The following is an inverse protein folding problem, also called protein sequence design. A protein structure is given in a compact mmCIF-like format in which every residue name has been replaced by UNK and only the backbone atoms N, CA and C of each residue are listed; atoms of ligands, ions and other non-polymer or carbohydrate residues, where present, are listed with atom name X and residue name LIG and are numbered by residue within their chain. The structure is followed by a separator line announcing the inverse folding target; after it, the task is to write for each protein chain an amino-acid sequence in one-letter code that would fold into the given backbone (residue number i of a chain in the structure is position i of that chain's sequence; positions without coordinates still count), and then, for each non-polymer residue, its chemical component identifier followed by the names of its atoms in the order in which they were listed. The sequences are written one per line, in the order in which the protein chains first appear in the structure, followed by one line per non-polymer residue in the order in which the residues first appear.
data_IF_849181121440
#
_entry.id   IF_849181121440
#
_cell.length_a   1.000
_cell.length_b   1.000
_cell.length_c   1.000
_cell.angle_alpha   90.00
_cell.angle_beta   90.00
_cell.angle_gamma   90.00
#
_symmetry.space_group_name_H-M   'P 1'
#
loop_
_entity.id
_entity.type
_entity.pdbx_description
1 polymer ?
#
# COMPACT_ATOMS: atom_id res chain seq x y z
N UNK A 1 -16.06 -12.04 -10.94
CA UNK A 1 -14.83 -11.19 -9.88
C UNK A 1 -15.45 -11.70 -8.19
N UNK A 2 -16.11 -11.95 -7.74
CA UNK A 2 -16.44 -12.11 -6.62
C UNK A 2 -15.83 -13.20 -5.98
N UNK A 3 -15.14 -14.35 -7.16
CA UNK A 3 -14.53 -15.35 -6.74
C UNK A 3 -12.83 -15.26 -6.59
N UNK A 4 -12.43 -14.47 -6.94
CA UNK A 4 -10.89 -13.79 -6.96
C UNK A 4 -10.88 -12.71 -5.64
N UNK A 5 -11.46 -11.97 -5.19
CA UNK A 5 -11.77 -11.28 -4.12
C UNK A 5 -11.40 -12.69 -2.64
N UNK A 6 -12.94 -13.51 -2.91
CA UNK A 6 -12.55 -14.43 -1.72
C UNK A 6 -11.25 -15.08 -1.57
N UNK A 7 -10.85 -15.94 -2.75
CA UNK A 7 -9.06 -16.36 -2.93
C UNK A 7 -8.68 -15.55 -2.21
N UNK A 8 -8.16 -13.90 -2.37
CA UNK A 8 -7.29 -13.15 -1.85
C UNK A 8 -7.54 -13.17 -0.69
N UNK A 9 -8.66 -13.06 -0.10
CA UNK A 9 -9.09 -12.92 1.07
C UNK A 9 -8.12 -14.29 1.88
N UNK A 10 -8.95 -15.43 1.37
CA UNK A 10 -8.85 -16.96 2.26
C UNK A 10 -7.12 -16.99 2.27
N UNK A 11 -6.58 -17.11 1.02
CA UNK A 11 -4.84 -17.02 0.80
C UNK A 11 -4.26 -16.43 2.01
N UNK A 12 -4.95 -14.84 2.27
CA UNK A 12 -3.97 -14.09 3.21
C UNK A 12 -3.86 -14.72 4.41
N UNK A 13 -5.27 -14.98 4.52
CA UNK A 13 -5.79 -15.23 6.17
C UNK A 13 -5.44 -17.11 6.41
N UNK A 14 -5.06 -17.53 5.38
CA UNK A 14 -4.82 -19.07 5.67
C UNK A 14 -2.98 -18.87 5.90
N UNK A 15 -2.65 -18.57 4.82
CA UNK A 15 -0.89 -17.92 4.52
C UNK A 15 -0.71 -17.38 5.81
N UNK A 16 -1.25 -16.18 6.65
CA UNK A 16 -0.67 -15.43 7.38
C UNK A 16 -0.95 -15.98 8.66
N UNK A 17 -2.07 -16.35 9.31
CA UNK A 17 -2.29 -17.32 10.43
C UNK A 17 -1.48 -18.53 11.02
N UNK A 18 -0.66 -19.10 9.41
CA UNK A 18 0.90 -19.86 9.79
C UNK A 18 2.04 -19.48 9.62
N UNK A 19 2.33 -17.92 9.27
CA UNK A 19 3.57 -17.86 9.04
C UNK A 19 3.94 -16.98 10.06
N UNK A 20 5.33 -17.11 10.33
CA UNK A 20 6.43 -16.25 11.00
C UNK A 20 6.55 -14.97 10.64
N UNK A 21 6.72 -15.09 8.89
CA UNK A 21 6.94 -13.97 8.05
C UNK A 21 5.92 -13.28 7.60
N UNK A 22 4.95 -12.49 8.19
CA UNK A 22 4.21 -11.80 7.76
C UNK A 22 3.94 -11.14 6.53
N UNK A 23 4.83 -10.05 6.44
CA UNK A 23 5.31 -9.53 5.51
C UNK A 23 5.65 -9.80 4.36
N UNK A 24 6.73 -10.49 4.37
CA UNK A 24 6.81 -11.44 3.25
C UNK A 24 5.82 -12.43 2.69
N UNK A 25 5.21 -13.14 3.40
CA UNK A 25 4.14 -13.46 3.26
C UNK A 25 2.47 -13.07 2.27
N UNK A 26 2.62 -11.99 3.25
CA UNK A 26 1.25 -10.90 2.18
C UNK A 26 1.93 -10.07 0.85
N UNK A 27 3.30 -9.89 1.02
CA UNK A 27 4.09 -9.53 -0.23
C UNK A 27 4.16 -10.42 -1.41
N UNK A 28 3.92 -11.61 -1.26
CA UNK A 28 4.10 -12.82 -2.16
C UNK A 28 2.55 -12.68 -2.57
N UNK A 29 1.42 -13.10 -1.75
CA UNK A 29 0.35 -13.46 -2.15
C UNK A 29 -0.42 -12.57 -2.90
N UNK A 30 -0.31 -11.30 -2.48
CA UNK A 30 -0.72 -9.93 -2.96
C UNK A 30 -0.03 -9.63 -4.54
N UNK A 31 0.82 -9.98 -4.37
CA UNK A 31 1.72 -9.96 -6.00
C UNK A 31 1.13 -10.52 -7.02
N UNK A 32 1.50 -12.00 -6.62
CA UNK A 32 0.75 -13.39 -7.22
C UNK A 32 -0.86 -12.58 -7.81
N UNK A 33 -1.82 -12.15 -6.93
CA UNK A 33 -3.31 -11.48 -7.32
C UNK A 33 -3.34 -10.43 -8.45
N UNK A 34 -2.03 -9.63 -7.87
CA UNK A 34 -1.84 -8.61 -9.07
C UNK A 34 -1.94 -8.69 -10.28
N UNK A 35 -0.70 -9.78 -10.60
CA UNK A 35 -0.46 -10.30 -11.73
C UNK A 35 -0.97 -10.81 -12.29
N UNK A 36 -2.07 -11.76 -11.25
CA UNK A 36 -3.06 -12.55 -12.63
C UNK A 36 -4.23 -11.75 -12.15
N UNK A 37 -4.56 -10.83 -11.70
CA UNK A 37 -5.56 -9.87 -11.98
C UNK A 37 -5.33 -9.15 -13.36
N UNK A 38 -4.42 -8.75 -13.50
CA UNK A 38 -3.72 -7.70 -14.75
C UNK A 38 -3.68 -9.10 -15.82
N UNK A 39 -3.17 -9.54 -15.86
CA UNK A 39 -2.63 -10.88 -16.79
C UNK A 39 -4.20 -11.15 -17.76
N UNK A 40 -5.13 -11.41 -16.72
CA UNK A 40 -6.54 -11.49 -16.61
C UNK A 40 -7.67 -11.06 -17.49
N UNK A 41 -6.75 -9.83 -17.30
CA UNK A 41 -8.11 -8.28 -17.75
C UNK A 41 -7.51 -8.03 -19.11
N UNK A 42 -6.36 -8.41 -19.74
CA UNK A 42 -6.38 -8.43 -21.07
C UNK A 42 -5.63 -6.83 -21.60
N UNK A 43 -5.27 -5.87 -20.77
CA UNK A 43 -4.56 -5.03 -20.98
C UNK A 43 -4.24 -3.90 -19.95
N UNK A 44 -3.41 -2.89 -20.25
CA UNK A 44 -2.35 -1.95 -18.96
C UNK A 44 -3.13 -0.85 -18.88
N UNK A 45 -4.38 -0.10 -19.65
CA UNK A 45 -4.55 1.15 -19.19
C UNK A 45 -5.72 1.60 -18.52
N UNK A 46 -6.78 1.03 -17.79
CA UNK A 46 -7.63 1.52 -17.32
C UNK A 46 -7.81 0.24 -16.03
N UNK A 47 -7.65 -1.15 -16.12
CA UNK A 47 -8.36 -1.82 -15.31
C UNK A 47 -7.28 -1.77 -14.54
N UNK A 48 -6.14 -1.39 -14.33
CA UNK A 48 -4.79 -1.26 -13.77
C UNK A 48 -4.87 -0.70 -12.39
N UNK A 49 -5.32 0.37 -12.12
CA UNK A 49 -5.24 1.06 -10.34
C UNK A 49 -6.70 0.61 -9.91
N UNK A 50 -7.88 0.49 -10.74
CA UNK A 50 -8.72 -0.77 -10.14
C UNK A 50 -8.54 -1.80 -9.38
N UNK A 51 -8.28 -2.66 -10.09
CA UNK A 51 -7.17 -3.83 -9.39
C UNK A 51 -6.67 -3.85 -8.35
N UNK A 52 -5.68 -2.36 -8.22
CA UNK A 52 -4.72 -2.27 -7.10
C UNK A 52 -5.58 -1.84 -5.76
N UNK A 53 -6.54 -1.08 -6.07
CA UNK A 53 -7.33 -0.09 -5.14
C UNK A 53 -8.26 -1.84 -4.71
N UNK A 54 -8.92 -2.43 -5.33
CA UNK A 54 -9.25 -3.84 -4.78
C UNK A 54 -8.54 -4.43 -4.02
N UNK A 55 -7.34 -5.20 -4.29
CA UNK A 55 -6.32 -5.89 -3.86
C UNK A 55 -6.18 -5.29 -2.30
N UNK A 56 -5.48 -3.93 -2.53
CA UNK A 56 -5.19 -3.57 -1.76
C UNK A 56 -6.45 -2.88 -0.22
N UNK A 57 -8.05 -2.89 -0.95
CA UNK A 57 -8.65 -2.57 0.31
C UNK A 57 -9.19 -4.23 0.86
N UNK A 58 -9.04 -5.36 -0.50
CA UNK A 58 -9.29 -6.50 0.37
C UNK A 58 -8.53 -7.50 0.89
N UNK A 59 -7.25 -6.76 0.73
CA UNK A 59 -6.06 -7.74 1.27
C UNK A 59 -5.73 -7.13 2.86
N UNK A 60 -6.29 -5.94 3.17
CA UNK A 60 -5.73 -4.82 4.14
C UNK A 60 -7.20 -5.57 5.30
N UNK A 61 -8.23 -5.19 5.20
CA UNK A 61 -9.37 -6.22 5.49
C UNK A 61 -9.28 -7.58 5.89
N UNK A 62 -8.30 -8.14 5.24
CA UNK A 62 -7.87 -9.54 5.40
C UNK A 62 -6.88 -10.29 6.55
N UNK A 63 -6.04 -9.07 6.81
CA UNK A 63 -4.84 -8.92 7.39
C UNK A 63 -5.60 -8.25 8.93
N UNK A 64 -6.24 -7.27 8.87
CA UNK A 64 -6.94 -6.54 10.06
C UNK A 64 -8.22 -8.00 10.59
N UNK A 65 -8.51 -8.87 9.87
CA UNK A 65 -9.28 -10.01 10.29
C UNK A 65 -8.61 -10.98 10.53
N UNK A 66 -7.72 -11.24 10.44
CA UNK A 66 -6.35 -12.25 10.73
C UNK A 66 -6.31 -12.02 12.02
N UNK A 67 -6.17 -10.88 12.58
CA UNK A 67 -5.15 -10.24 14.39
C UNK A 67 -4.01 -10.58 13.75
N UNK A 68 -2.91 -10.41 12.57
CA UNK A 68 -1.86 -10.20 12.06
C UNK A 68 -1.31 -8.94 12.72
N UNK A 69 0.07 -8.32 12.52
CA UNK A 69 0.68 -6.96 12.35
C UNK A 69 0.25 -6.38 11.28
N UNK A 70 -0.26 -4.90 11.72
CA UNK A 70 -1.26 -4.33 10.82
C UNK A 70 0.33 -3.66 9.73
N UNK A 71 1.30 -3.60 10.56
CA UNK A 71 2.10 -2.39 10.22
C UNK A 71 3.10 -3.85 9.21
N UNK A 72 3.17 -4.69 9.58
CA UNK A 72 3.83 -5.87 8.77
C UNK A 72 3.02 -6.57 7.47
N UNK A 73 1.35 -6.30 7.56
CA UNK A 73 0.75 -6.55 6.57
C UNK A 73 0.51 -5.56 5.51
N UNK A 74 0.74 -3.97 6.08
CA UNK A 74 0.28 -3.06 5.13
C UNK A 74 1.88 -3.32 4.26
N UNK A 75 2.75 -3.04 4.65
CA UNK A 75 4.56 -3.05 4.12
C UNK A 75 4.72 -4.10 3.28
N UNK A 76 3.76 -5.33 3.59
CA UNK A 76 3.84 -6.41 2.93
C UNK A 76 3.15 -6.32 1.14
N UNK A 77 1.81 -5.67 1.75
CA UNK A 77 0.51 -5.18 0.73
C UNK A 77 1.42 -4.20 -0.26
N UNK A 78 2.19 -3.13 0.06
CA UNK A 78 2.43 -2.10 -0.53
C UNK A 78 3.59 -2.75 -1.30
N UNK A 79 4.75 -3.84 -1.02
CA UNK A 79 5.72 -4.35 -1.50
C UNK A 79 4.75 -5.13 -2.72
N UNK A 80 3.75 -5.96 -2.37
CA UNK A 80 2.99 -7.15 -3.47
C UNK A 80 2.68 -5.93 -4.70
N UNK A 81 1.93 -5.10 -4.33
CA UNK A 81 1.01 -4.46 -5.09
C UNK A 81 2.14 -4.03 -6.06
N UNK A 82 3.19 -3.41 -5.75
CA UNK A 82 5.07 -2.52 -6.49
C UNK A 82 5.48 -3.82 -7.14
N UNK A 83 5.57 -5.39 -6.87
CA UNK A 83 6.06 -5.69 -7.42
C UNK A 83 5.20 -6.37 -8.73
N UNK A 84 4.27 -6.22 -8.25
CA UNK A 84 3.33 -7.11 -9.32
C UNK A 84 2.86 -6.00 -10.42
N UNK A 85 2.59 -4.82 -10.37
CA UNK A 85 2.89 -3.70 -11.17
C UNK A 85 4.32 -3.75 -12.10
N UNK A 86 5.33 -3.79 -11.30
CA UNK A 86 6.72 -4.25 -12.39
C UNK A 86 6.47 -5.51 -13.23
N UNK A 87 5.96 -6.52 -12.04
CA UNK A 87 6.08 -7.79 -13.54
C UNK A 87 4.93 -7.78 -14.81
N UNK A 88 3.79 -6.57 -14.42
CA UNK A 88 3.17 -6.59 -15.45
C UNK A 88 3.04 -4.82 -16.03
N UNK A 89 4.54 -4.25 -15.85
CA UNK A 89 4.50 -3.37 -16.65
C UNK A 89 3.81 -1.76 -16.36
N UNK A 90 2.76 -2.02 -15.35
CA UNK A 90 2.32 -1.03 -14.59
C UNK A 90 3.15 -0.30 -13.85
N UNK A 91 2.88 1.14 -14.35
CA UNK A 91 4.03 2.78 -13.55
C UNK A 91 3.62 2.04 -11.98
N UNK A 92 4.91 1.70 -11.65
CA UNK A 92 5.65 1.24 -10.04
C UNK A 92 5.45 2.70 -8.96
N UNK A 93 5.63 3.79 -9.71
CA UNK A 93 5.59 5.11 -9.00
C UNK A 93 3.93 5.43 -8.47
N UNK A 94 3.39 5.10 -9.64
CA UNK A 94 1.62 5.44 -9.61
C UNK A 94 1.12 4.34 -8.61
N UNK A 95 1.75 2.93 -8.77
CA UNK A 95 0.98 1.96 -7.70
C UNK A 95 1.55 1.94 -6.40
N UNK A 96 2.48 2.89 -6.50
CA UNK A 96 3.09 2.52 -4.90
C UNK A 96 1.73 3.84 -4.05
N UNK A 97 1.73 4.64 -4.79
CA UNK A 97 1.12 5.91 -4.47
C UNK A 97 -0.78 6.13 -4.37
N UNK A 98 -1.03 4.72 -5.15
CA UNK A 98 -2.45 4.33 -5.26
C UNK A 98 -2.52 3.33 -4.39
N UNK A 99 -1.67 2.87 -4.02
CA UNK A 99 -1.96 1.59 -3.21
C UNK A 99 -1.57 2.09 -1.29
N UNK A 100 -1.01 3.39 -1.64
CA UNK A 100 -0.84 3.78 -0.08
C UNK A 100 -1.80 4.98 0.24
N UNK A 101 -2.62 5.42 -0.73
CA UNK A 101 -3.83 6.33 -0.49
C UNK A 101 -5.22 5.00 -0.65
N UNK A 102 -5.40 3.93 -1.03
CA UNK A 102 -6.67 2.92 -0.60
C UNK A 102 -5.82 2.28 0.47
N UNK A 103 -5.19 1.71 1.06
CA UNK A 103 -4.60 1.60 2.14
C UNK A 103 -4.93 2.57 3.45
N UNK A 104 -4.97 3.89 3.56
CA UNK A 104 -5.60 4.76 4.32
C UNK A 104 -7.00 4.42 4.12
N UNK A 105 -7.76 5.03 3.37
CA UNK A 105 -8.96 4.96 2.91
C UNK A 105 -10.01 3.93 3.46
N UNK A 106 -9.35 2.40 3.54
CA UNK A 106 -9.94 1.24 3.81
C UNK A 106 -9.64 1.19 5.30
N UNK A 107 -8.45 1.66 5.69
CA UNK A 107 -8.29 1.47 7.30
C UNK A 107 -8.92 2.36 8.00
N UNK A 108 -9.27 4.08 7.37
CA UNK A 108 -10.34 4.63 8.36
C UNK A 108 -12.01 4.31 7.91
N UNK A 109 -12.52 3.16 6.63
CA UNK A 109 -13.69 2.67 6.67
C UNK A 109 -13.86 1.41 7.80
N UNK A 110 -12.95 0.32 8.01
CA UNK A 110 -12.74 -0.34 8.22
C UNK A 110 -12.21 -0.15 10.55
N UNK A 111 -11.92 1.27 10.62
CA UNK A 111 -11.30 1.33 12.16
C UNK A 111 -10.04 1.40 12.41
N UNK A 112 -9.27 0.86 10.97
CA UNK A 112 -7.40 0.60 11.94
C UNK A 112 -6.97 2.24 11.98
N UNK A 113 -5.96 2.08 12.43
CA UNK A 113 -4.69 3.09 12.71
C UNK A 113 -4.46 3.90 11.56
N UNK A 114 -5.33 5.02 11.08
CA UNK A 114 -4.56 5.43 10.06
C UNK A 114 -3.10 6.11 9.33
N UNK A 115 -2.91 6.66 10.88
CA UNK A 115 -1.18 6.99 11.46
C UNK A 115 -0.08 5.99 11.06
N UNK A 116 -0.26 4.96 11.66
CA UNK A 116 0.11 3.66 11.35
C UNK A 116 0.03 2.69 10.19
N UNK A 117 -0.87 2.93 9.11
CA UNK A 117 -0.86 2.36 8.26
C UNK A 117 -0.37 3.58 6.99
N UNK A 118 -0.22 5.20 7.27
CA UNK A 118 0.47 5.67 6.40
C UNK A 118 1.67 5.57 6.73
N UNK A 119 2.23 5.39 7.78
CA UNK A 119 3.90 5.20 7.72
C UNK A 119 4.38 3.67 6.73
N UNK A 120 3.58 2.81 7.64
CA UNK A 120 3.79 1.16 6.97
C UNK A 120 4.00 1.33 5.66
N UNK A 121 2.67 1.87 5.12
CA UNK A 121 2.75 2.01 3.11
C UNK A 121 3.93 2.67 2.58
N UNK A 122 4.22 4.14 3.64
CA UNK A 122 5.72 4.24 2.86
C UNK A 122 6.70 3.30 2.88
N UNK A 123 7.12 2.98 4.33
CA UNK A 123 8.19 1.80 4.48
C UNK A 123 8.06 0.71 3.45
N UNK A 124 6.83 0.42 2.84
CA UNK A 124 6.62 -0.73 2.15
C UNK A 124 6.71 -0.36 0.52
N UNK A 125 6.06 1.06 0.42
CA UNK A 125 7.14 1.89 -1.03
C UNK A 125 8.51 1.52 -0.89
N UNK A 126 9.48 2.30 -0.09
CA UNK A 126 10.67 2.06 0.11
C UNK A 126 11.60 0.90 0.02
N UNK A 127 11.01 -0.19 0.67
CA UNK A 127 11.17 -1.62 0.31
C UNK A 127 11.12 -1.91 -0.62
N UNK A 128 10.25 -1.77 -1.49
CA UNK A 128 9.51 -2.77 -2.97
C UNK A 128 10.23 -1.91 -3.65
N UNK A 129 11.09 -0.28 -3.58
CA UNK A 129 11.71 0.15 -4.50
C UNK A 129 12.74 -0.62 -4.46
N UNK A 130 13.94 -0.74 -3.06
CA UNK A 130 14.67 -1.84 -3.03
C UNK A 130 14.60 -3.07 -3.82
N UNK A 131 13.44 -3.99 -3.79
CA UNK A 131 12.99 -5.61 -4.27
C UNK A 131 13.14 -5.41 -5.73
N UNK A 132 12.94 -3.97 -6.03
CA UNK A 132 12.84 -4.16 -7.86
C UNK A 132 13.59 -3.34 -8.11
N UNK A 133 14.60 -2.40 -7.84
CA UNK A 133 15.70 -1.79 -8.18
C UNK A 133 15.25 -0.24 -8.93
N UNK A 134 14.19 0.42 -7.67
CA UNK A 134 13.64 1.55 -8.45
C UNK A 134 13.93 2.79 -7.31
N UNK A 135 14.24 3.89 -8.07
CA UNK A 135 14.62 4.88 -7.25
C UNK A 135 13.38 4.84 -5.40
N UNK A 136 13.97 4.61 -4.54
CA UNK A 136 13.30 4.68 -3.20
C UNK A 136 12.63 6.15 -2.57
N UNK A 137 13.10 7.11 -3.36
CA UNK A 137 12.64 8.80 -2.91
C UNK A 137 11.64 8.54 -3.70
N UNK A 138 11.17 8.28 -4.69
CA UNK A 138 10.31 8.36 -5.86
C UNK A 138 9.18 7.54 -5.15
N UNK A 139 9.13 6.51 -5.42
CA UNK A 139 8.56 5.71 -4.39
C UNK A 139 7.58 6.06 -3.03
N UNK A 140 8.75 6.07 -1.98
CA UNK A 140 8.41 7.49 -1.04
C UNK A 140 7.75 7.94 -1.34
N UNK A 141 7.90 9.28 -1.79
CA UNK A 141 7.29 10.32 -2.10
C UNK A 141 6.13 10.34 -2.58
N UNK A 142 6.01 9.38 -3.77
CA UNK A 142 4.45 9.22 -4.51
C UNK A 142 3.21 9.11 -2.97
N UNK A 143 3.82 7.45 -2.06
CA UNK A 143 3.31 7.07 -1.20
C UNK A 143 2.64 7.79 -0.01
N UNK A 144 3.44 8.88 0.42
CA UNK A 144 3.30 10.10 1.09
C UNK A 144 2.42 11.28 0.38
N UNK A 145 2.18 11.19 -0.93
CA UNK A 145 0.79 11.85 -1.37
C UNK A 145 -0.17 11.40 -1.44
N UNK A 146 -0.06 10.07 -1.55
CA UNK A 146 -1.09 9.38 -1.76
C UNK A 146 -1.51 9.12 -0.40
N UNK A 147 -1.14 8.76 0.83
CA UNK A 147 -1.26 8.57 2.12
C UNK A 147 -2.41 10.06 2.64
N UNK A 148 -1.53 10.83 2.04
CA UNK A 148 -2.20 12.40 2.80
C UNK A 148 -3.47 12.94 1.83
N UNK A 149 -3.25 12.75 0.58
CA UNK A 149 -4.13 13.06 -0.25
C UNK A 149 -5.90 12.21 0.24
N UNK A 150 -5.53 10.89 0.52
CA UNK A 150 -6.33 10.06 1.05
C UNK A 150 -6.64 10.48 2.47
N UNK A 151 -6.08 10.66 3.51
CA UNK A 151 -5.88 11.27 4.64
C UNK A 151 -7.25 12.63 4.83
N UNK A 152 -6.97 13.36 3.80
CA UNK A 152 -7.70 14.65 3.59
C UNK A 152 -9.25 14.71 3.11
N UNK A 153 -9.08 13.49 2.44
CA UNK A 153 -10.40 13.39 1.79
C UNK A 153 -11.32 12.01 3.08
N UNK A 154 -10.91 11.96 3.65
CA UNK A 154 -11.43 11.39 4.95
C UNK A 154 -12.14 12.35 5.91
N UNK A 155 -11.08 13.24 6.15
CA UNK A 155 -10.87 14.64 6.55
C UNK A 155 -9.96 14.80 7.14
N UNK A 156 -10.18 17.05 7.91
CA UNK A 156 -8.99 17.70 7.76
C UNK A 156 -8.12 17.03 9.33
N UNK A 157 -9.07 16.04 10.44
CA UNK A 157 -8.72 15.82 11.57
C UNK A 157 -7.43 14.28 11.07
N UNK A 158 -7.63 13.57 9.91
CA UNK A 158 -7.26 12.32 9.43
C UNK A 158 -6.19 12.37 8.46
N UNK A 159 -6.26 14.35 7.97
CA UNK A 159 -5.36 14.48 7.25
C UNK A 159 -3.60 15.36 8.23
N UNK A 160 -4.31 16.13 9.36
CA UNK A 160 -3.57 16.76 10.50
C UNK A 160 -2.76 15.26 10.77
N UNK A 161 -3.55 14.49 11.36
CA UNK A 161 -2.83 13.01 12.07
C UNK A 161 -1.84 12.23 10.90
N UNK A 162 -2.14 11.72 9.91
CA UNK A 162 -1.19 11.05 9.00
C UNK A 162 0.28 12.59 8.89
N UNK A 163 -0.64 13.69 8.65
CA UNK A 163 0.80 14.89 8.62
C UNK A 163 2.04 14.58 9.82
N UNK A 164 1.14 14.80 10.34
CA UNK A 164 2.03 14.66 11.98
C UNK A 164 2.88 13.25 12.10
N UNK A 165 1.88 12.19 11.59
CA UNK A 165 2.55 10.58 11.86
C UNK A 165 3.78 10.53 10.97
N UNK A 166 3.78 11.02 9.62
CA UNK A 166 5.20 10.82 8.67
C UNK A 166 6.29 12.04 9.44
N UNK A 167 5.93 13.22 9.62
CA UNK A 167 6.62 13.86 10.04
C UNK A 167 7.79 13.39 11.24
N UNK A 168 7.37 12.37 11.92
CA UNK A 168 7.74 11.96 13.31
C UNK A 168 8.16 10.74 12.71
N UNK A 169 7.95 9.56 11.39
CA UNK A 169 8.61 8.72 11.07
C UNK A 169 10.52 8.83 10.58
N UNK A 170 11.03 8.59 11.17
CA UNK A 170 12.41 8.24 11.00
C UNK A 170 12.81 7.62 9.26
N UNK A 171 11.78 7.08 9.12
CA UNK A 171 12.31 6.65 7.50
C UNK A 171 12.03 7.37 6.40
N UNK A 172 11.60 8.47 6.34
CA UNK A 172 11.35 9.78 5.00
C UNK A 172 12.88 9.86 5.60
N UNK A 173 13.22 9.91 3.43
CA UNK A 173 14.38 11.05 3.03
C UNK A 173 14.12 12.34 3.57
N UNK A 174 15.17 12.86 3.92
CA UNK A 174 15.26 14.48 4.24
C UNK A 174 14.02 15.79 3.49
N UNK A 175 14.05 15.26 1.63
CA UNK A 175 13.76 15.93 0.95
C UNK A 175 12.40 16.30 1.09
N UNK A 176 11.46 14.53 1.48
CA UNK A 176 9.80 14.20 2.21
C UNK A 176 10.06 14.99 2.92
N UNK A 177 10.41 15.07 3.92
CA UNK A 177 10.18 15.59 5.26
C UNK A 177 9.95 17.52 5.09
N UNK A 178 11.25 18.07 4.24
CA UNK A 178 10.81 19.50 3.76
C UNK A 178 9.73 19.97 2.74
N UNK A 179 9.52 18.86 2.38
CA UNK A 179 8.50 19.19 1.25
C UNK A 179 7.25 18.87 2.45
N UNK A 180 7.07 18.35 3.31
CA UNK A 180 5.99 17.83 4.28
C UNK A 180 5.77 19.32 5.24
N UNK A 181 6.99 19.81 5.72
CA UNK A 181 6.77 21.16 6.49
C UNK A 181 6.41 22.38 6.13
N UNK A 182 7.17 22.38 4.46
CA UNK A 182 7.04 23.74 3.56
C UNK A 182 5.35 23.89 3.09
N UNK A 183 4.73 22.89 2.73
CA UNK A 183 3.96 22.48 1.57
C UNK A 183 4.04 22.69 0.50
N UNK A 184 5.63 22.59 0.02
CA UNK A 184 5.72 23.03 -1.49
C UNK A 184 5.81 21.57 -2.27
N UNK A 185 5.13 20.70 -2.61
CA UNK A 185 4.95 20.21 -3.56
C UNK A 185 5.65 20.94 -5.01
N UNK A 186 7.13 20.45 -4.77
CA UNK A 186 7.68 20.92 -6.27
C UNK A 186 8.55 19.78 -7.05
#
# INVERSE_FOLDING_TARGET
MANLTNDLKNALSSAVSGAGDVAGTVQRVTKDNVVSLLQGAGGVATASLQTVDQVVAEGLQAVISTGASLTDGVSGLIRGVVGGAKDTGVNVVEAAGEAAAQAVKTASTVGGDISAVAISSVQGAIQAAGDIGADSGELAKSAVMGTLKAADEVGSEAGGMVRKALLNAVALPHDIIDALLTGKTE
#
